data_IF_403619746572
#
_entry.id   IF_403619746572
#
_cell.length_a   1.000
_cell.length_b   1.000
_cell.length_c   1.000
_cell.angle_alpha   90.00
_cell.angle_beta   90.00
_cell.angle_gamma   90.00
#
_symmetry.space_group_name_H-M   'P 1'
#
loop_
_entity.id
_entity.type
_entity.pdbx_description
1 polymer ?
#
# COMPACT_ATOMS: atom_id res chain seq x y z
N UNK A 1 -36.35 -47.55 -18.37
CA UNK A 1 -35.27 -46.95 -17.34
C UNK A 1 -34.27 -46.87 -18.42
N UNK A 2 -33.74 -45.88 -18.41
CA UNK A 2 -33.76 -44.61 -18.10
C UNK A 2 -33.21 -43.64 -19.13
N UNK A 3 -33.57 -42.55 -19.35
CA UNK A 3 -33.29 -41.16 -20.60
C UNK A 3 -31.95 -40.58 -19.99
N UNK A 4 -31.04 -39.96 -20.91
CA UNK A 4 -30.06 -38.92 -20.20
C UNK A 4 -30.16 -37.76 -21.30
N UNK A 5 -30.69 -36.90 -21.24
CA UNK A 5 -30.32 -35.89 -22.21
C UNK A 5 -29.31 -34.77 -22.21
N UNK A 6 -29.00 -34.71 -23.39
CA UNK A 6 -27.55 -34.20 -23.52
C UNK A 6 -28.30 -32.52 -23.95
N UNK A 7 -28.10 -31.60 -23.01
CA UNK A 7 -28.29 -30.12 -23.65
C UNK A 7 -27.40 -29.36 -22.75
N UNK A 8 -26.18 -28.73 -22.71
CA UNK A 8 -25.50 -27.58 -22.51
C UNK A 8 -26.70 -26.36 -22.88
N UNK A 9 -26.11 -25.02 -22.52
CA UNK A 9 -25.40 -24.37 -22.47
C UNK A 9 -25.39 -23.69 -20.93
N UNK A 10 -23.99 -23.49 -20.20
CA UNK A 10 -23.06 -22.21 -21.03
C UNK A 10 -23.59 -20.83 -20.65
N UNK A 11 -23.24 -20.57 -19.09
CA UNK A 11 -23.96 -19.22 -18.59
C UNK A 11 -22.97 -18.69 -17.12
N UNK A 12 -21.45 -18.89 -17.29
CA UNK A 12 -20.80 -18.07 -16.38
C UNK A 12 -20.82 -16.63 -16.14
N UNK A 13 -21.81 -15.73 -15.57
CA UNK A 13 -21.29 -14.14 -16.00
C UNK A 13 -20.55 -14.16 -14.74
N UNK A 14 -19.64 -14.00 -15.32
CA UNK A 14 -18.36 -13.06 -14.54
C UNK A 14 -18.44 -12.17 -13.74
N UNK A 15 -18.99 -11.66 -12.45
CA UNK A 15 -20.02 -10.45 -12.10
C UNK A 15 -18.50 -9.38 -12.10
N UNK A 16 -17.40 -8.77 -13.15
CA UNK A 16 -17.18 -7.64 -12.93
C UNK A 16 -17.54 -6.56 -12.33
N UNK A 17 -16.64 -6.78 -11.17
CA UNK A 17 -16.76 -5.56 -10.51
C UNK A 17 -16.04 -4.78 -10.83
N UNK A 18 -16.38 -3.30 -11.03
CA UNK A 18 -15.48 -2.11 -11.46
C UNK A 18 -15.76 -1.05 -9.77
N UNK A 19 -14.57 -0.28 -9.61
CA UNK A 19 -15.05 0.53 -8.20
C UNK A 19 -14.60 2.38 -9.11
N UNK A 20 -15.81 2.53 -9.17
CA UNK A 20 -15.40 4.03 -10.33
C UNK A 20 -15.55 5.19 -9.39
N UNK A 21 -14.60 4.78 -7.97
CA UNK A 21 -13.94 6.13 -7.28
C UNK A 21 -14.91 5.92 -5.75
N UNK A 22 -13.97 6.65 -4.71
CA UNK A 22 -14.17 6.26 -3.18
C UNK A 22 -14.50 8.02 -3.25
N UNK A 23 -15.37 8.05 -2.58
CA UNK A 23 -16.12 9.18 -1.73
C UNK A 23 -15.54 9.54 -0.38
N UNK A 24 -14.75 10.46 0.35
CA UNK A 24 -14.21 10.87 1.70
C UNK A 24 -13.04 10.70 1.62
N UNK A 25 -12.48 10.99 2.75
CA UNK A 25 -10.89 10.76 3.17
C UNK A 25 -10.25 9.47 3.08
N UNK A 26 -9.33 9.50 1.80
CA UNK A 26 -8.45 8.38 2.45
C UNK A 26 -7.04 8.71 3.50
N UNK A 27 -7.34 7.49 4.07
CA UNK A 27 -6.40 7.83 5.74
C UNK A 27 -4.76 7.46 5.18
N UNK A 28 -4.51 6.73 3.59
CA UNK A 28 -2.90 6.59 3.09
C UNK A 28 -3.08 7.45 2.26
N UNK A 29 -3.60 8.41 1.95
CA UNK A 29 -3.20 9.45 0.86
C UNK A 29 -3.54 11.06 1.67
N UNK A 30 -4.33 11.45 2.52
CA UNK A 30 -4.96 12.83 2.99
C UNK A 30 -4.21 12.66 3.94
N UNK A 31 -3.84 12.32 5.23
CA UNK A 31 -3.19 11.81 6.86
C UNK A 31 -1.90 11.36 6.47
N UNK A 32 -0.90 12.17 7.46
CA UNK A 32 0.51 11.45 7.98
C UNK A 32 0.37 9.77 7.46
N UNK A 33 1.04 9.24 6.84
CA UNK A 33 1.35 7.50 6.76
C UNK A 33 3.01 7.59 6.58
N UNK A 34 2.79 6.16 7.16
CA UNK A 34 4.72 5.67 6.93
C UNK A 34 4.98 5.23 5.34
N UNK A 35 5.69 5.77 4.85
CA UNK A 35 6.04 5.30 3.32
C UNK A 35 6.07 4.44 2.88
N UNK A 36 5.86 2.97 2.97
CA UNK A 36 4.75 1.73 2.97
C UNK A 36 3.75 1.67 2.98
N UNK A 37 3.08 2.37 3.08
CA UNK A 37 1.60 2.65 2.95
C UNK A 37 1.10 3.48 2.60
N UNK A 38 1.93 4.26 1.80
CA UNK A 38 1.55 5.75 0.65
C UNK A 38 0.70 5.19 -0.99
N UNK A 39 -0.42 5.35 -1.02
CA UNK A 39 -0.80 4.51 -1.72
C UNK A 39 -0.84 5.49 -3.49
N UNK A 40 -0.80 7.23 -3.33
CA UNK A 40 -0.40 8.01 -3.83
C UNK A 40 1.25 8.01 -4.94
N UNK A 41 2.35 7.41 -3.91
CA UNK A 41 3.32 6.76 -4.65
C UNK A 41 3.77 5.62 -4.31
N UNK A 42 3.50 4.15 -5.17
CA UNK A 42 3.23 3.19 -4.85
C UNK A 42 5.16 2.57 -4.40
N UNK A 43 5.01 2.09 -3.18
CA UNK A 43 6.15 1.37 -2.52
C UNK A 43 7.01 0.77 -3.72
N UNK A 44 6.32 -0.60 -4.22
CA UNK A 44 7.52 -0.97 -5.17
C UNK A 44 7.70 -0.59 -6.56
N UNK A 45 7.23 0.91 -6.50
CA UNK A 45 7.60 1.39 -7.90
C UNK A 45 8.62 2.17 -7.65
N UNK A 46 8.85 2.40 -6.71
CA UNK A 46 10.14 3.62 -6.32
C UNK A 46 9.92 3.46 -4.65
N UNK A 47 10.48 2.98 -3.75
CA UNK A 47 10.28 3.65 -2.36
C UNK A 47 11.41 4.88 -2.17
N UNK A 48 11.81 5.68 -3.23
CA UNK A 48 12.13 6.83 -2.68
C UNK A 48 11.23 8.06 -3.01
N UNK A 49 10.31 7.97 -3.74
CA UNK A 49 8.95 8.54 -3.99
C UNK A 49 8.40 8.65 -2.77
N UNK A 50 8.31 9.96 -2.60
CA UNK A 50 7.00 9.88 -1.42
C UNK A 50 5.96 11.28 -1.80
N UNK A 51 4.75 11.30 -1.09
CA UNK A 51 4.34 12.32 -1.22
C UNK A 51 4.47 13.33 -0.36
N UNK A 52 3.70 14.35 0.21
CA UNK A 52 3.61 15.55 1.24
C UNK A 52 2.99 15.31 2.53
N UNK A 53 2.57 14.10 2.91
CA UNK A 53 1.69 13.45 3.70
C UNK A 53 2.71 12.14 4.04
N UNK A 54 3.69 11.60 3.60
CA UNK A 54 4.65 10.19 4.04
C UNK A 54 5.39 10.59 4.95
N UNK A 55 5.63 10.31 6.05
CA UNK A 55 7.04 10.39 7.07
C UNK A 55 7.69 8.80 7.18
N UNK A 56 8.77 9.73 7.43
CA UNK A 56 10.11 8.28 7.85
C UNK A 56 10.13 7.32 8.76
N UNK A 57 9.51 6.36 8.63
CA UNK A 57 8.87 5.50 9.71
C UNK A 57 9.92 5.57 11.14
N UNK A 58 11.59 5.45 10.53
CA UNK A 58 12.52 5.58 11.11
C UNK A 58 12.38 6.26 11.92
N UNK A 59 12.92 7.70 11.75
CA UNK A 59 12.81 8.96 12.37
C UNK A 59 11.34 9.73 13.20
N UNK A 60 10.15 9.22 12.76
CA UNK A 60 9.20 9.57 13.34
C UNK A 60 8.94 11.38 12.43
N UNK A 61 9.23 11.57 11.45
CA UNK A 61 9.38 12.66 10.67
C UNK A 61 9.00 12.78 9.66
N UNK A 62 8.70 13.87 8.89
CA UNK A 62 8.24 14.17 7.66
C UNK A 62 9.21 13.43 7.03
N UNK A 63 8.85 12.61 5.51
CA UNK A 63 9.84 12.31 4.37
C UNK A 63 10.67 13.61 4.11
N UNK A 64 10.42 14.52 4.12
CA UNK A 64 11.16 15.92 3.37
C UNK A 64 11.79 15.91 4.20
N UNK A 65 11.80 16.19 5.80
CA UNK A 65 12.58 16.08 6.42
C UNK A 65 13.99 14.81 7.14
N UNK A 66 13.93 13.88 6.09
CA UNK A 66 14.48 12.64 6.94
C UNK A 66 16.18 12.84 6.15
N UNK A 67 17.23 13.07 7.34
CA UNK A 67 18.41 13.31 6.58
C UNK A 67 19.25 12.01 5.68
N UNK A 68 18.38 11.20 6.21
CA UNK A 68 18.92 9.91 5.93
C UNK A 68 17.96 8.87 4.76
N UNK A 69 17.14 10.13 3.75
CA UNK A 69 15.95 9.66 3.18
C UNK A 69 16.33 7.79 2.13
N UNK A 70 17.46 8.23 1.55
CA UNK A 70 17.93 7.34 0.67
C UNK A 70 18.15 6.30 1.21
N UNK A 71 18.41 5.61 2.28
CA UNK A 71 18.18 4.35 3.49
C UNK A 71 16.78 4.11 3.18
N UNK A 72 16.34 5.48 4.30
CA UNK A 72 15.57 5.27 5.47
C UNK A 72 13.93 5.03 4.17
N UNK A 73 13.81 5.36 3.11
CA UNK A 73 12.89 5.50 2.21
C UNK A 73 12.28 3.79 2.12
N UNK A 74 13.53 2.53 2.73
CA UNK A 74 12.96 1.36 2.25
C UNK A 74 12.48 0.82 3.45
N UNK A 75 12.27 1.86 4.72
CA UNK A 75 11.59 0.96 5.88
C UNK A 75 10.30 0.83 6.20
N UNK A 76 9.72 -0.41 6.62
CA UNK A 76 8.58 -1.20 6.77
C UNK A 76 8.29 -1.41 7.94
N UNK A 77 7.43 -1.24 8.91
CA UNK A 77 6.82 -1.95 9.84
C UNK A 77 7.12 -3.32 10.37
N UNK A 78 6.84 -4.15 9.31
CA UNK A 78 7.46 -5.63 9.11
C UNK A 78 8.40 -6.01 9.31
N UNK A 79 9.78 -5.63 9.08
CA UNK A 79 10.70 -5.95 9.21
C UNK A 79 11.63 -5.55 10.72
N UNK A 80 11.89 -6.86 11.29
CA UNK A 80 12.79 -6.55 12.76
C UNK A 80 13.74 -5.42 12.75
N UNK A 81 14.47 -5.50 11.69
CA UNK A 81 15.63 -4.82 11.43
C UNK A 81 15.37 -3.01 11.85
N UNK A 82 14.11 -2.80 10.68
CA UNK A 82 14.24 -1.15 10.84
C UNK A 82 13.04 -1.05 12.21
N UNK A 83 12.16 -1.78 12.81
CA UNK A 83 11.65 -1.75 14.22
C UNK A 83 13.63 -1.57 15.02
N UNK A 84 13.92 -2.20 15.70
CA UNK A 84 15.08 -1.66 16.12
C UNK A 84 16.26 -0.36 15.41
N UNK A 85 16.42 0.03 14.08
CA UNK A 85 16.83 1.17 14.02
C UNK A 85 15.77 2.71 14.31
N UNK A 86 14.30 2.16 14.48
CA UNK A 86 13.23 3.09 14.85
C UNK A 86 13.78 3.57 16.25
N UNK A 87 13.50 2.42 16.90
CA UNK A 87 14.10 2.02 18.48
C UNK A 87 15.48 3.26 18.75
N UNK A 88 16.27 2.59 18.09
CA UNK A 88 17.75 3.50 18.49
C UNK A 88 17.84 4.64 18.18
N UNK A 89 16.67 5.51 17.10
CA UNK A 89 16.68 6.70 16.61
C UNK A 89 15.77 7.63 17.69
N UNK A 90 14.77 7.36 18.22
CA UNK A 90 14.44 7.79 19.99
C UNK A 90 14.82 8.40 21.28
#
# INVERSE_FOLDING_TARGET
MRPAANKQPGGGGDDEIELVGTTGSNALADFPHARENCVTCPFHADPRKHCANCYCYVCDAPAAKCGSWDRHCEATAGDPYWRKQREAAR
#
